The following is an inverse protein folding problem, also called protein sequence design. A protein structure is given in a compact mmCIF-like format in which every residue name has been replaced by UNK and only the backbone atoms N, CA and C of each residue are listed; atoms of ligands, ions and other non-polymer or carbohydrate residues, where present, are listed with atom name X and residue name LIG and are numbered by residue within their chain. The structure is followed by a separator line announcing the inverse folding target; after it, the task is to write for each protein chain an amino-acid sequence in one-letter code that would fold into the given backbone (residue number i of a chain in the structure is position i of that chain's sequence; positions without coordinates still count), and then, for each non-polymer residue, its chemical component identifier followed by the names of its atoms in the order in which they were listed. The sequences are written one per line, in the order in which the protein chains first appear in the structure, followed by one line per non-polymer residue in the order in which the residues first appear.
data_IF_164131232084
#
_entry.id   IF_164131232084
#
_cell.length_a   1.000
_cell.length_b   1.000
_cell.length_c   1.000
_cell.angle_alpha   90.00
_cell.angle_beta   90.00
_cell.angle_gamma   90.00
#
_symmetry.space_group_name_H-M   'P 1'
#
loop_
_entity.id
_entity.type
_entity.pdbx_description
1 polymer ?
#
# COMPACT_ATOMS: atom_id res chain seq x y z
N UNK A 1 -20.06 -11.15 -32.30
CA UNK A 1 -20.94 -10.41 -31.00
C UNK A 1 -20.15 -10.03 -29.94
N UNK A 2 -20.53 -8.53 -29.73
CA UNK A 2 -19.94 -8.49 -28.60
C UNK A 2 -20.73 -7.82 -27.42
N UNK A 3 -19.85 -8.99 -26.13
CA UNK A 3 -20.41 -9.52 -25.16
C UNK A 3 -20.60 -8.56 -24.33
N UNK A 4 -21.04 -8.24 -23.34
CA UNK A 4 -21.23 -6.93 -22.26
C UNK A 4 -20.44 -8.09 -21.44
N UNK A 5 -19.56 -6.53 -21.03
CA UNK A 5 -18.08 -7.32 -19.95
C UNK A 5 -18.71 -6.34 -18.61
N UNK A 6 -18.42 -7.41 -17.87
CA UNK A 6 -19.50 -7.36 -15.84
C UNK A 6 -18.69 -6.50 -15.59
N UNK A 7 -19.33 -5.89 -14.15
CA UNK A 7 -18.59 -4.73 -13.38
C UNK A 7 -17.22 -5.94 -12.46
N UNK A 8 -18.13 -7.11 -12.66
CA UNK A 8 -16.77 -8.12 -11.62
C UNK A 8 -16.20 -8.83 -12.23
N UNK A 9 -16.63 -8.73 -13.69
CA UNK A 9 -14.92 -9.36 -14.82
C UNK A 9 -14.02 -7.59 -14.79
N UNK A 10 -14.99 -6.84 -15.04
CA UNK A 10 -14.14 -5.65 -14.72
C UNK A 10 -13.21 -5.30 -13.61
N UNK A 11 -13.59 -5.68 -12.55
CA UNK A 11 -13.15 -5.32 -11.05
C UNK A 11 -11.69 -6.49 -11.02
N UNK A 12 -12.26 -7.42 -11.10
CA UNK A 12 -11.08 -8.91 -11.34
C UNK A 12 -9.63 -8.57 -12.27
N UNK A 13 -10.02 -8.26 -13.40
CA UNK A 13 -9.28 -7.73 -14.35
C UNK A 13 -8.49 -6.34 -14.31
N UNK A 14 -9.05 -5.71 -13.66
CA UNK A 14 -8.06 -4.58 -13.15
C UNK A 14 -7.43 -3.85 -12.26
N UNK A 15 -7.79 -5.04 -11.15
CA UNK A 15 -6.94 -4.56 -9.87
C UNK A 15 -5.65 -4.98 -10.22
N UNK A 16 -5.10 -3.91 -9.33
CA UNK A 16 -3.56 -3.37 -9.48
C UNK A 16 -2.83 -5.00 -8.60
N UNK A 17 -2.44 -5.86 -9.28
CA UNK A 17 -1.19 -7.54 -9.44
C UNK A 17 -0.39 -6.52 -8.70
N UNK A 18 0.23 -6.89 -7.44
CA UNK A 18 1.36 -6.35 -6.90
C UNK A 18 2.82 -7.64 -7.10
N UNK A 19 2.10 -8.69 -6.79
CA UNK A 19 3.12 -9.74 -7.13
C UNK A 19 2.75 -10.99 -7.32
N UNK A 20 3.02 -12.30 -7.55
CA UNK A 20 2.60 -13.53 -7.76
C UNK A 20 3.65 -15.16 -7.24
N UNK A 21 2.49 -15.81 -6.88
CA UNK A 21 3.01 -17.09 -6.04
C UNK A 21 2.58 -18.01 -7.19
N UNK A 22 2.79 -19.61 -7.30
CA UNK A 22 2.79 -20.79 -8.24
C UNK A 22 1.39 -21.09 -8.14
N UNK A 23 0.84 -20.67 -9.26
CA UNK A 23 -0.71 -20.79 -9.69
C UNK A 23 -1.99 -19.78 -9.72
N UNK A 24 -1.37 -18.19 -8.76
CA UNK A 24 -1.97 -17.18 -8.60
C UNK A 24 -1.16 -15.91 -8.49
N UNK A 25 -2.07 -14.60 -8.88
CA UNK A 25 -1.23 -13.37 -8.98
C UNK A 25 -1.94 -12.74 -7.54
N UNK A 26 -1.28 -11.85 -7.12
CA UNK A 26 -1.23 -11.20 -5.23
C UNK A 26 -1.56 -9.84 -5.59
N UNK A 27 -2.75 -9.31 -4.89
CA UNK A 27 -2.92 -7.62 -5.46
C UNK A 27 -3.65 -7.44 -4.24
N UNK A 28 -3.97 -5.89 -4.15
CA UNK A 28 -5.23 -5.39 -3.50
C UNK A 28 -5.90 -4.20 -4.01
N UNK A 29 -7.16 -4.58 -3.49
CA UNK A 29 -8.54 -3.52 -4.45
C UNK A 29 -8.45 -1.77 -3.34
N UNK A 30 -7.30 -1.50 -3.72
CA UNK A 30 -6.59 -0.27 -2.87
C UNK A 30 -7.52 0.65 -3.09
N UNK A 31 -7.95 1.96 -2.70
CA UNK A 31 -8.60 2.87 -2.82
C UNK A 31 -7.93 4.13 -2.43
N UNK A 32 -7.52 5.05 -3.18
CA UNK A 32 -6.90 6.51 -2.64
C UNK A 32 -8.21 7.15 -1.15
N UNK A 33 -9.64 6.80 -1.94
CA UNK A 33 -10.29 7.61 -1.07
C UNK A 33 -11.29 6.60 -0.01
N UNK A 34 -10.49 5.61 0.69
CA UNK A 34 -11.40 4.26 1.24
C UNK A 34 -10.14 4.20 2.22
N UNK A 35 -10.44 4.29 3.47
CA UNK A 35 -9.86 3.58 4.48
C UNK A 35 -9.07 2.56 5.20
N UNK A 36 -9.62 1.84 3.83
CA UNK A 36 -9.56 -0.22 4.18
C UNK A 36 -9.22 -0.28 2.89
N UNK A 37 -8.45 -1.69 2.59
CA UNK A 37 -8.57 -2.40 1.78
C UNK A 37 -7.65 -3.84 1.93
N UNK A 38 -8.49 -4.82 0.55
CA UNK A 38 -8.56 -6.26 1.04
C UNK A 38 -7.24 -6.63 -0.16
N UNK A 39 -6.26 -7.42 0.88
CA UNK A 39 -5.56 -8.32 0.10
C UNK A 39 -6.09 -9.81 -0.59
N UNK A 40 -5.44 -9.91 -2.12
CA UNK A 40 -6.15 -10.86 -2.14
C UNK A 40 -5.89 -11.63 -3.49
N UNK A 41 -5.73 -12.96 -3.36
CA UNK A 41 -5.04 -13.48 -4.40
C UNK A 41 -6.75 -14.34 -5.32
N UNK A 42 -5.63 -14.19 -7.10
CA UNK A 42 -6.80 -14.81 -8.02
C UNK A 42 -5.86 -15.96 -8.44
N UNK A 43 -6.66 -16.76 -8.69
CA UNK A 43 -5.81 -18.29 -9.54
C UNK A 43 -6.91 -17.62 -10.97
N UNK A 44 -5.87 -17.31 -11.81
CA UNK A 44 -6.37 -17.38 -13.51
C UNK A 44 -6.58 -18.66 -14.01
N UNK A 45 -6.68 -19.74 -13.59
CA UNK A 45 -6.72 -20.99 -14.13
C UNK A 45 -8.15 -21.51 -13.51
N UNK A 46 -8.21 -21.73 -12.61
CA UNK A 46 -9.94 -21.75 -11.84
C UNK A 46 -10.66 -20.47 -11.95
N UNK A 47 -9.87 -19.08 -11.90
CA UNK A 47 -11.02 -17.91 -11.77
C UNK A 47 -11.77 -17.94 -10.44
N UNK A 48 -10.86 -17.93 -9.61
CA UNK A 48 -11.41 -18.28 -8.27
C UNK A 48 -10.45 -16.71 -7.48
N UNK A 49 -11.61 -16.10 -7.04
CA UNK A 49 -10.88 -14.75 -6.21
C UNK A 49 -10.62 -15.27 -4.61
N UNK A 50 -9.36 -15.30 -3.86
CA UNK A 50 -9.44 -15.48 -2.35
C UNK A 50 -9.11 -14.65 -2.03
N UNK A 51 -9.74 -13.51 -0.97
CA UNK A 51 -9.49 -12.93 -0.13
C UNK A 51 -8.00 -13.20 1.35
N UNK A 52 -7.29 -12.85 1.33
CA UNK A 52 -5.70 -12.93 1.70
C UNK A 52 -6.24 -12.41 3.78
N UNK A 53 -6.37 -11.12 3.50
CA UNK A 53 -6.48 -10.26 4.78
C UNK A 53 -7.42 -8.93 4.50
N UNK A 54 -7.39 -8.40 5.58
CA UNK A 54 -8.46 -6.87 4.97
C UNK A 54 -7.35 -6.10 6.14
N UNK A 55 -6.74 -4.79 5.87
CA UNK A 55 -6.36 -3.60 6.52
C UNK A 55 -7.42 -2.52 6.49
N UNK A 56 -7.46 -1.81 7.79
CA UNK A 56 -8.13 -0.66 7.84
C UNK A 56 -7.12 -0.05 9.13
N UNK A 57 -7.31 1.23 8.67
CA UNK A 57 -7.05 2.03 9.72
C UNK A 57 -8.62 2.79 10.30
N UNK A 58 -8.85 1.77 11.57
CA UNK A 58 -9.67 2.23 12.22
C UNK A 58 -10.09 3.68 13.06
N UNK A 59 -8.95 4.65 12.75
CA UNK A 59 -9.05 5.72 13.18
C UNK A 59 -9.77 6.92 11.70
N UNK A 60 -9.18 6.84 10.95
CA UNK A 60 -9.59 7.01 9.79
C UNK A 60 -10.85 6.62 9.27
N UNK A 61 -11.54 5.63 9.49
CA UNK A 61 -12.49 5.00 9.04
C UNK A 61 -13.54 5.69 10.53
N UNK A 62 -13.70 5.44 11.33
CA UNK A 62 -14.18 5.88 12.02
C UNK A 62 -14.38 7.53 12.01
N UNK A 63 -13.78 8.41 11.79
CA UNK A 63 -13.71 9.99 10.77
C UNK A 63 -14.70 9.73 9.82
N UNK A 64 -14.43 8.73 8.88
CA UNK A 64 -14.84 8.56 7.67
C UNK A 64 -16.33 8.27 7.89
N UNK A 65 -16.69 7.20 8.74
CA UNK A 65 -18.04 6.78 9.35
C UNK A 65 -18.64 7.64 9.65
N UNK A 66 -18.19 9.09 10.55
CA UNK A 66 -19.11 9.72 11.35
C UNK A 66 -19.62 11.04 10.34
N UNK A 67 -19.13 11.57 8.87
CA UNK A 67 -19.98 12.15 8.04
C UNK A 67 -21.01 12.05 8.40
N UNK A 68 -21.51 11.00 8.53
CA UNK A 68 -23.11 10.53 8.23
C UNK A 68 -24.34 11.29 9.58
N UNK A 69 -23.62 11.81 10.16
CA UNK A 69 -24.00 12.25 11.79
C UNK A 69 -24.30 13.91 10.70
N UNK A 70 -23.16 14.32 10.17
CA UNK A 70 -23.52 15.85 10.04
C UNK A 70 -24.25 16.11 8.44
N UNK A 71 -24.37 14.58 7.90
CA UNK A 71 -25.57 15.21 6.62
C UNK A 71 -26.89 15.59 6.79
N UNK A 72 -27.40 16.11 6.11
CA UNK A 72 -28.39 17.15 6.06
C UNK A 72 -29.52 15.86 5.83
N UNK A 73 -30.92 16.07 6.32
CA UNK A 73 -31.95 15.07 5.75
C UNK A 73 -32.12 14.31 4.87
N UNK A 74 -32.21 15.53 3.66
CA UNK A 74 -32.22 14.70 2.12
C UNK A 74 -31.06 14.36 2.16
N UNK A 75 -29.99 14.10 2.28
CA UNK A 75 -28.92 13.87 1.93
C UNK A 75 -28.39 12.49 2.56
N UNK A 76 -29.26 12.10 4.01
CA UNK A 76 -29.25 11.00 4.75
C UNK A 76 -29.87 9.96 4.12
N UNK A 77 -31.11 10.61 3.84
CA UNK A 77 -32.49 9.84 3.28
C UNK A 77 -31.66 8.78 2.03
N UNK A 78 -30.65 10.11 1.41
CA UNK A 78 -30.11 9.41 -0.12
C UNK A 78 -28.98 8.37 -0.16
N UNK A 79 -27.82 8.67 1.18
CA UNK A 79 -27.43 7.49 1.63
C UNK A 79 -27.99 6.29 2.03
N UNK A 80 -28.99 6.52 2.24
CA UNK A 80 -29.40 5.18 2.80
C UNK A 80 -30.13 4.57 1.46
N UNK A 81 -30.89 5.23 0.80
CA UNK A 81 -31.08 4.74 -0.32
C UNK A 81 -30.06 4.09 -1.02
N UNK A 82 -29.18 4.87 -1.82
CA UNK A 82 -27.61 4.14 -2.27
C UNK A 82 -27.06 2.83 -1.38
N UNK A 83 -27.03 3.43 0.07
CA UNK A 83 -26.39 2.04 0.79
C UNK A 83 -27.40 0.64 0.49
N UNK A 84 -28.72 1.08 0.23
CA UNK A 84 -29.70 -0.48 0.16
C UNK A 84 -29.18 -1.01 -1.25
N UNK A 85 -29.14 -0.16 -2.27
CA UNK A 85 -29.02 -0.32 -3.75
C UNK A 85 -27.29 -1.17 -3.89
N UNK A 86 -26.58 -0.54 -3.22
CA UNK A 86 -25.52 -1.15 -3.50
C UNK A 86 -24.56 -2.41 -2.18
N UNK A 87 -26.21 -2.60 -0.98
CA UNK A 87 -25.56 -3.26 -0.18
C UNK A 87 -24.26 -3.28 0.55
N UNK A 88 -24.36 -1.95 0.96
CA UNK A 88 -23.15 -1.35 1.77
C UNK A 88 -23.49 -0.66 3.09
N UNK A 89 -22.97 -0.45 4.09
CA UNK A 89 -23.21 0.59 4.83
C UNK A 89 -23.53 1.79 4.79
N UNK A 90 -24.76 2.39 5.49
CA UNK A 90 -24.70 4.55 4.93
C UNK A 90 -23.94 5.00 5.24
N UNK A 91 -22.74 4.45 6.46
CA UNK A 91 -21.99 5.76 6.90
C UNK A 91 -20.92 5.51 5.85
N UNK A 92 -20.41 4.53 5.46
CA UNK A 92 -19.67 4.30 4.67
C UNK A 92 -20.51 5.13 2.99
N UNK A 93 -21.46 5.45 2.35
CA UNK A 93 -21.72 6.24 1.64
C UNK A 93 -21.27 7.12 1.85
N UNK A 94 -21.79 7.93 3.42
CA UNK A 94 -21.70 9.39 3.57
C UNK A 94 -20.10 9.77 3.41
N UNK A 95 -19.42 8.91 3.64
CA UNK A 95 -18.43 9.79 4.17
C UNK A 95 -17.72 10.09 2.33
N UNK A 96 -18.04 9.13 1.67
CA UNK A 96 -18.15 8.91 -0.05
C UNK A 96 -18.78 10.29 -0.53
N UNK A 97 -20.18 10.84 -0.13
CA UNK A 97 -20.52 11.58 -0.36
C UNK A 97 -20.11 13.35 -0.21
N UNK A 98 -19.90 12.70 1.49
CA UNK A 98 -19.06 14.07 1.42
C UNK A 98 -17.75 14.84 1.27
N UNK A 99 -17.03 13.66 0.55
CA UNK A 99 -15.72 13.56 0.13
C UNK A 99 -15.28 14.18 0.84
N UNK A 100 -14.93 13.25 2.01
CA UNK A 100 -14.04 13.23 3.47
C UNK A 100 -12.27 12.86 3.10
N UNK A 101 -12.35 12.29 1.83
CA UNK A 101 -10.88 11.78 1.19
C UNK A 101 -10.05 13.32 0.73
N UNK A 102 -10.77 14.37 0.62
CA UNK A 102 -10.27 15.86 -0.09
C UNK A 102 -10.23 16.73 1.18
N UNK A 103 -9.98 15.85 2.20
CA UNK A 103 -9.80 17.08 3.46
C UNK A 103 -8.11 16.70 3.78
N UNK A 104 -7.92 17.55 4.50
CA UNK A 104 -6.29 18.22 5.27
C UNK A 104 -5.87 17.30 5.78
N UNK A 105 -7.02 16.42 6.62
CA UNK A 105 -6.64 15.50 7.67
C UNK A 105 -6.53 13.93 7.35
N UNK A 106 -6.77 13.80 5.68
CA UNK A 106 -6.69 12.72 5.15
C UNK A 106 -6.01 11.89 4.70
N UNK A 107 -5.67 10.83 5.12
CA UNK A 107 -4.44 9.92 4.81
C UNK A 107 -4.55 8.46 3.88
N UNK A 108 -4.56 8.14 2.79
CA UNK A 108 -4.68 7.27 2.00
C UNK A 108 -3.85 6.04 2.43
N UNK A 109 -4.96 4.80 2.77
CA UNK A 109 -4.19 3.41 3.45
C UNK A 109 -3.32 3.12 2.45
N UNK A 110 -2.05 3.44 3.19
CA UNK A 110 -0.28 2.42 2.84
C UNK A 110 -0.44 0.88 3.41
N UNK A 111 -0.80 0.28 3.01
CA UNK A 111 -0.46 -1.10 3.10
C UNK A 111 0.30 -2.35 2.24
N UNK A 112 1.11 -1.80 1.72
CA UNK A 112 1.70 -2.81 0.89
C UNK A 112 2.25 -4.57 0.87
N UNK A 113 1.62 -5.65 -0.09
CA UNK A 113 1.61 -6.77 0.28
C UNK A 113 3.20 -7.12 -0.74
N UNK A 114 4.19 -8.18 -0.07
CA UNK A 114 5.00 -8.39 -0.68
C UNK A 114 5.59 -9.97 -0.67
N UNK A 115 5.79 -10.92 -1.43
CA UNK A 115 6.17 -12.34 -1.20
C UNK A 115 7.97 -12.45 -0.82
N UNK A 116 8.04 -13.27 0.16
CA UNK A 116 9.63 -13.93 0.05
C UNK A 116 9.20 -15.27 0.46
N UNK A 117 10.34 -15.67 -0.79
CA UNK A 117 10.25 -17.28 -0.39
C UNK A 117 8.46 -17.93 0.14
N UNK A 118 8.14 -18.79 0.62
CA UNK A 118 6.89 -18.95 1.20
C UNK A 118 5.85 -18.28 1.67
N UNK A 119 6.21 -17.10 2.03
CA UNK A 119 5.72 -15.99 2.98
C UNK A 119 5.24 -14.75 2.68
N UNK A 120 3.92 -14.61 2.82
CA UNK A 120 3.37 -13.73 2.01
C UNK A 120 3.84 -12.65 3.68
N UNK A 121 4.15 -11.03 2.93
CA UNK A 121 4.39 -10.02 3.87
C UNK A 121 3.38 -9.13 3.87
N UNK A 122 2.39 -8.52 4.56
CA UNK A 122 1.42 -7.61 4.63
C UNK A 122 2.12 -6.37 5.76
N UNK A 123 2.38 -5.30 5.22
CA UNK A 123 2.82 -4.25 6.13
C UNK A 123 1.46 -3.47 6.58
N UNK A 124 0.84 -3.81 7.41
CA UNK A 124 0.11 -2.79 8.13
C UNK A 124 0.43 -1.97 8.58
N UNK A 125 0.61 -1.07 8.10
CA UNK A 125 0.87 0.23 8.73
C UNK A 125 0.21 1.04 9.72
N UNK A 126 -1.01 0.98 9.43
CA UNK A 126 -1.76 1.34 10.62
C UNK A 126 -2.16 0.71 11.89
N UNK A 127 -1.73 -0.31 11.82
CA UNK A 127 -1.81 -0.68 13.05
C UNK A 127 0.14 -1.30 13.47
N UNK A 128 0.75 -0.54 12.66
CA UNK A 128 2.38 -0.52 13.16
C UNK A 128 3.04 -1.81 12.53
N UNK A 129 2.06 -3.21 11.85
CA UNK A 129 2.09 -4.51 12.31
C UNK A 129 2.94 -4.94 11.35
N UNK A 130 3.89 -6.12 10.98
CA UNK A 130 4.07 -7.23 9.43
C UNK A 130 3.36 -8.14 10.02
N UNK A 131 2.42 -8.42 9.12
CA UNK A 131 1.51 -9.59 9.11
C UNK A 131 2.10 -10.93 8.34
N UNK A 132 2.37 -12.05 8.56
CA UNK A 132 3.00 -12.44 7.85
C UNK A 132 2.24 -13.87 7.28
N UNK A 133 1.80 -14.21 6.37
CA UNK A 133 0.59 -15.57 6.12
C UNK A 133 1.48 -16.35 5.26
N UNK A 134 1.45 -17.86 5.28
CA UNK A 134 1.47 -18.91 4.61
C UNK A 134 1.08 -18.65 3.51
N UNK A 135 1.32 -19.31 2.23
CA UNK A 135 0.71 -19.75 0.99
C UNK A 135 -0.65 -20.60 0.97
N UNK A 136 -1.41 -20.77 2.13
CA UNK A 136 -2.31 -21.00 2.39
C UNK A 136 -3.16 -19.83 2.69
N UNK A 137 -2.71 -18.78 2.96
CA UNK A 137 -3.32 -17.21 2.84
C UNK A 137 -3.65 -17.61 5.14
N UNK A 138 -3.23 -18.21 5.63
CA UNK A 138 -3.13 -18.10 6.92
C UNK A 138 -2.36 -17.51 7.89
N UNK A 139 -2.77 -16.53 8.41
CA UNK A 139 -1.67 -15.77 9.13
C UNK A 139 -0.81 -16.68 10.81
N UNK A 140 0.33 -16.69 10.20
CA UNK A 140 1.51 -17.67 10.87
C UNK A 140 1.80 -16.77 12.19
N UNK A 141 2.10 -15.14 12.18
CA UNK A 141 2.90 -14.65 13.14
C UNK A 141 2.60 -13.03 12.51
N UNK A 142 2.45 -11.88 13.52
CA UNK A 142 2.93 -11.06 13.62
C UNK A 142 3.97 -10.27 14.24
N UNK A 143 4.35 -8.78 13.43
CA UNK A 143 5.81 -8.34 14.44
C UNK A 143 5.75 -7.10 14.40
N UNK A 144 6.02 -6.35 15.28
CA UNK A 144 6.19 -4.52 15.50
C UNK A 144 7.15 -4.16 14.27
N UNK A 145 6.21 -3.11 13.55
CA UNK A 145 7.32 -2.57 12.53
C UNK A 145 7.65 -0.90 13.42
N UNK A 146 8.97 -1.30 13.19
CA UNK A 146 9.82 -0.28 14.45
C UNK A 146 10.11 1.12 13.64
N UNK A 147 9.86 1.38 12.61
CA UNK A 147 10.09 2.58 11.88
C UNK A 147 8.96 3.67 11.84
N UNK A 148 7.97 3.57 12.53
CA UNK A 148 6.59 4.23 12.29
C UNK A 148 6.58 4.73 13.56
N UNK A 149 7.54 5.14 14.82
CA UNK A 149 7.21 5.74 15.64
C UNK A 149 8.92 6.50 16.44
N UNK A 150 8.65 7.48 16.85
CA UNK A 150 9.61 8.36 17.32
C UNK A 150 10.14 9.18 16.18
N UNK A 151 11.52 9.67 16.41
CA UNK A 151 12.20 10.57 15.65
C UNK A 151 12.19 9.72 14.28
N UNK A 152 12.40 8.58 13.43
CA UNK A 152 12.69 7.59 12.50
C UNK A 152 11.39 8.68 11.98
N UNK A 153 10.23 8.11 12.53
CA UNK A 153 8.93 8.52 11.48
C UNK A 153 9.19 9.65 10.82
N UNK A 154 9.10 10.68 11.63
CA UNK A 154 9.66 11.87 10.69
C UNK A 154 10.23 12.02 9.48
N UNK A 155 11.11 11.04 9.35
CA UNK A 155 11.86 11.47 8.25
C UNK A 155 11.64 9.99 7.12
N UNK A 156 10.48 9.17 7.49
CA UNK A 156 10.27 7.57 6.84
C UNK A 156 9.03 8.90 5.35
N UNK A 157 9.55 7.86 3.87
CA UNK A 157 8.55 8.76 3.06
C UNK A 157 7.34 8.12 2.88
N UNK A 158 7.02 7.18 3.60
CA UNK A 158 5.76 6.11 3.49
C UNK A 158 5.84 5.24 2.33
N UNK A 159 7.15 4.77 1.82
CA UNK A 159 7.38 4.16 0.72
C UNK A 159 7.90 2.64 1.48
N UNK A 160 8.09 1.74 0.85
CA UNK A 160 8.83 0.27 0.94
C UNK A 160 9.18 0.18 -0.15
N UNK A 161 10.29 -0.85 -0.28
CA UNK A 161 10.84 -1.17 -1.97
C UNK A 161 11.04 -2.28 -1.74
N UNK A 162 11.33 -3.16 -2.93
CA UNK A 162 11.53 -4.39 -2.58
C UNK A 162 12.63 -4.71 -3.64
N UNK A 163 13.47 -5.47 -3.37
CA UNK A 163 14.23 -5.94 -4.75
C UNK A 163 13.73 -7.06 -5.02
N UNK A 164 13.60 -7.19 -6.05
CA UNK A 164 12.89 -8.50 -6.91
C UNK A 164 13.51 -9.63 -7.46
N UNK A 165 14.78 -9.24 -6.84
CA UNK A 165 15.69 -10.50 -6.68
C UNK A 165 16.41 -11.14 -5.69
N UNK A 166 16.40 -10.36 -4.88
CA UNK A 166 16.76 -10.93 -3.50
C UNK A 166 15.73 -10.92 -2.19
N UNK A 167 14.41 -10.28 -2.84
CA UNK A 167 13.40 -9.97 -2.07
C UNK A 167 13.36 -9.46 -0.85
N UNK A 168 14.03 -8.69 -0.63
CA UNK A 168 14.67 -7.79 0.63
C UNK A 168 13.76 -6.85 0.24
N UNK A 169 13.08 -6.63 1.52
CA UNK A 169 12.30 -5.00 1.91
C UNK A 169 13.11 -4.14 2.45
N UNK A 170 13.39 -3.09 1.69
CA UNK A 170 13.62 -1.82 2.29
C UNK A 170 12.47 -0.18 2.33
N UNK A 171 12.94 0.04 4.00
CA UNK A 171 12.05 1.20 4.13
C UNK A 171 12.59 2.42 3.62
N UNK A 172 12.26 3.59 2.60
CA UNK A 172 12.93 4.72 2.30
C UNK A 172 12.65 5.79 3.42
N UNK A 173 13.70 6.45 3.77
CA UNK A 173 13.80 7.53 4.31
C UNK A 173 14.19 8.95 3.66
N UNK A 174 13.90 10.03 4.04
CA UNK A 174 14.68 11.33 3.26
C UNK A 174 14.76 12.29 4.28
N UNK A 175 15.54 12.86 4.73
CA UNK A 175 15.69 13.97 5.47
C UNK A 175 16.84 15.54 4.51
N UNK A 176 16.14 16.14 4.72
CA UNK A 176 17.19 17.57 4.09
C UNK A 176 17.63 16.84 2.48
N UNK A 177 16.82 16.42 1.83
CA UNK A 177 17.06 16.15 0.25
C UNK A 177 18.00 15.02 0.60
N UNK A 178 18.93 14.04 1.30
CA UNK A 178 19.43 13.48 1.62
C UNK A 178 18.49 11.82 2.32
N UNK A 179 18.80 10.99 1.34
CA UNK A 179 17.84 9.91 1.15
C UNK A 179 18.70 8.81 1.51
N UNK A 180 18.37 7.72 2.28
CA UNK A 180 18.47 6.44 2.69
C UNK A 180 17.87 5.49 2.55
N UNK A 181 18.18 4.17 2.42
CA UNK A 181 17.55 2.65 2.51
C UNK A 181 17.63 1.96 3.60
N UNK A 182 16.73 1.73 4.30
CA UNK A 182 17.28 0.83 5.54
C UNK A 182 16.40 -0.71 5.41
N UNK A 183 17.31 -1.82 4.91
CA UNK A 183 16.39 -3.53 5.00
C UNK A 183 15.59 -3.56 6.28
N UNK A 184 14.54 -4.11 5.98
CA UNK A 184 13.57 -4.23 6.82
C UNK A 184 14.05 -5.87 7.46
N UNK A 185 14.36 -6.57 8.86
CA UNK A 185 14.13 -7.55 9.11
C UNK A 185 12.93 -8.25 9.07
N UNK A 186 12.28 -9.32 8.14
CA UNK A 186 10.97 -9.86 8.48
C UNK A 186 10.82 -10.26 9.68
N UNK A 187 11.63 -10.88 10.51
CA UNK A 187 11.66 -11.66 11.55
C UNK A 187 11.40 -11.18 12.73
N UNK A 188 11.74 -9.96 13.03
CA UNK A 188 12.14 -8.78 14.12
C UNK A 188 11.49 -7.72 13.67
N UNK A 189 11.01 -6.84 12.24
CA UNK A 189 10.06 -6.12 12.10
C UNK A 189 11.09 -5.08 12.30
N UNK A 190 12.44 -5.15 12.73
CA UNK A 190 13.43 -4.44 12.88
C UNK A 190 14.13 -3.68 11.95
N UNK A 191 14.97 -2.63 11.75
CA UNK A 191 15.78 -1.93 10.35
C UNK A 191 17.59 -2.40 10.59
N UNK A 192 17.78 -3.08 9.48
CA UNK A 192 19.10 -2.80 9.22
C UNK A 192 20.02 -1.59 9.44
N UNK A 193 21.31 -1.47 8.97
CA UNK A 193 22.08 -0.33 9.12
C UNK A 193 21.36 0.78 7.34
N UNK A 194 21.54 1.85 7.63
CA UNK A 194 21.44 2.35 6.47
C UNK A 194 22.26 2.93 5.14
N UNK A 195 21.25 2.30 4.31
CA UNK A 195 22.13 2.48 2.93
C UNK A 195 22.52 3.67 2.67
N UNK A 196 23.55 4.86 2.44
CA UNK A 196 23.03 6.34 2.37
C UNK A 196 23.62 6.17 0.84
N UNK A 197 22.22 7.49 0.06
CA UNK A 197 22.51 7.84 -1.52
C UNK A 197 23.49 9.17 -1.48
N UNK A 198 24.21 8.50 -2.55
CA UNK A 198 25.28 9.86 -2.51
C UNK A 198 24.84 11.08 -3.39
N UNK A 199 23.62 11.05 -3.85
CA UNK A 199 22.89 12.38 -4.18
C UNK A 199 21.75 13.37 -3.15
N UNK A 200 21.50 14.10 -3.67
CA UNK A 200 20.73 14.75 -3.17
C UNK A 200 19.21 14.42 -3.82
N UNK A 201 18.12 14.73 -3.45
CA UNK A 201 16.90 14.51 -4.45
C UNK A 201 16.79 13.61 -5.01
N UNK A 202 17.13 12.58 -4.82
CA UNK A 202 16.86 11.84 -5.80
C UNK A 202 15.30 11.40 -6.13
N UNK A 203 14.81 11.23 -7.33
CA UNK A 203 13.63 10.78 -7.45
C UNK A 203 13.49 9.47 -8.08
N UNK A 204 12.10 8.65 -8.20
CA UNK A 204 11.75 6.97 -8.20
C UNK A 204 12.98 6.22 -7.79
N UNK A 205 12.74 6.09 -6.48
CA UNK A 205 14.10 5.27 -6.00
C UNK A 205 13.48 4.03 -6.06
N UNK A 206 14.64 3.07 -6.68
CA UNK A 206 13.74 1.29 -6.93
C UNK A 206 15.29 0.70 -6.61
N UNK A 207 15.20 -0.51 -6.01
CA UNK A 207 15.93 -1.61 -5.73
C UNK A 207 16.30 -2.55 -6.55
N UNK A 208 17.02 -3.01 -6.96
CA UNK A 208 17.29 -4.65 -8.19
C UNK A 208 17.76 -4.73 -7.90
N UNK A 209 18.65 -6.34 -7.60
CA UNK A 209 19.92 -7.01 -7.43
C UNK A 209 21.07 -6.44 -7.06
N UNK A 210 20.78 -6.08 -5.26
CA UNK A 210 21.77 -5.48 -4.99
C UNK A 210 21.69 -3.82 -4.93
N UNK A 211 21.78 -3.45 -6.52
CA UNK A 211 21.70 -1.99 -6.58
C UNK A 211 20.38 -1.11 -6.00
N UNK A 212 20.66 0.09 -6.27
CA UNK A 212 19.73 1.02 -6.06
C UNK A 212 19.49 1.60 -7.09
N UNK A 213 18.72 2.13 -7.95
CA UNK A 213 18.26 2.96 -9.22
C UNK A 213 17.39 4.46 -8.85
N UNK A 214 17.62 5.55 -9.57
CA UNK A 214 16.99 6.55 -9.32
C UNK A 214 17.47 7.45 -10.38
N UNK A 215 16.39 8.40 -10.39
CA UNK A 215 16.39 9.42 -11.36
C UNK A 215 16.80 11.02 -11.02
N UNK A 216 17.91 11.28 -11.53
CA UNK A 216 18.76 12.50 -10.66
C UNK A 216 19.23 13.42 -11.64
N UNK A 217 19.67 14.10 -11.50
CA UNK A 217 20.84 15.34 -12.60
C UNK A 217 21.73 16.10 -11.87
N UNK A 218 22.81 16.64 -11.96
CA UNK A 218 23.43 17.38 -10.89
C UNK A 218 22.90 19.06 -11.56
N UNK A 219 22.63 19.27 -10.13
CA UNK A 219 22.48 21.02 -9.52
C UNK A 219 23.89 21.66 -10.81
N UNK A 220 22.82 22.82 -11.24
CA UNK A 220 23.99 23.76 -11.95
C UNK A 220 24.23 23.65 -13.19
N UNK A 221 23.35 22.07 -13.64
CA UNK A 221 23.64 21.98 -15.24
C UNK A 221 22.74 21.96 -15.99
N UNK A 222 22.43 22.07 -17.89
CA UNK A 222 22.11 21.93 -18.76
C UNK A 222 21.63 20.17 -18.57
N UNK A 223 21.78 19.24 -18.08
CA UNK A 223 22.30 18.27 -18.08
C UNK A 223 20.37 17.83 -18.00
N UNK A 224 19.86 16.97 -18.37
CA UNK A 224 18.47 16.17 -18.56
C UNK A 224 18.35 15.34 -17.19
N UNK A 225 17.44 15.28 -16.46
CA UNK A 225 17.20 14.13 -15.60
C UNK A 225 17.74 12.75 -16.31
N UNK A 226 18.65 11.84 -15.40
CA UNK A 226 18.69 10.87 -16.13
C UNK A 226 19.31 9.74 -15.05
N UNK A 227 18.61 8.30 -15.62
CA UNK A 227 18.96 6.74 -14.68
C UNK A 227 20.62 7.19 -13.91
N UNK A 228 20.91 6.91 -12.65
CA UNK A 228 22.10 6.53 -11.84
C UNK A 228 21.30 5.39 -11.37
N UNK A 229 22.57 4.77 -10.79
CA UNK A 229 22.98 3.58 -9.90
C UNK A 229 23.65 3.35 -8.87
N UNK A 230 23.46 2.94 -7.73
CA UNK A 230 24.54 2.77 -6.98
C UNK A 230 24.69 1.54 -6.32
N UNK A 231 25.78 0.89 -5.76
CA UNK A 231 25.77 -0.75 -5.14
C UNK A 231 25.47 -0.74 -3.82
N UNK A 232 24.96 -1.21 -3.56
CA UNK A 232 24.16 -1.84 -1.56
C UNK A 232 25.48 -2.31 -0.82
#
# INVERSE_FOLDING_TARGET
ALQPFTLEELHNSVLPWTDSIPGKVVGSNANADYPALDHVAYNPVRDTLQRICTVVDSFMMDLFRSEYKYLKGPDKVLAMNLASELGVDKETVAGYMSGFSRNIWYQPLYAPLFVEGDTLLVFDHARRRLRKFTRAFVEARSVQLSYQGGEQARNWTGHLLQDRITRQVYAEFLRNGVAWLRAIDPVTGRMGDPFRLAVHHPQRVQVHGGKVYYIWRPVGTLQKRTIYREEM
#
